data_IF_798422242986
#
_entry.id   IF_798422242986
#
_cell.length_a   1.000
_cell.length_b   1.000
_cell.length_c   1.000
_cell.angle_alpha   90.00
_cell.angle_beta   90.00
_cell.angle_gamma   90.00
#
_symmetry.space_group_name_H-M   'P 1'
#
loop_
_entity.id
_entity.type
_entity.pdbx_description
1 polymer ?
#
# COMPACT_ATOMS: atom_id res chain seq x y z
N UNK A 1 -13.38 13.99 -56.70
CA UNK A 1 -13.32 12.79 -57.49
C UNK A 1 -11.87 12.96 -58.16
N UNK A 2 -10.99 11.82 -58.28
CA UNK A 2 -11.06 10.53 -57.84
C UNK A 2 -9.33 10.34 -57.46
N UNK A 3 -8.79 9.52 -56.72
CA UNK A 3 -8.82 7.94 -56.79
C UNK A 3 -8.60 7.32 -55.34
N UNK A 4 -8.85 6.36 -55.15
CA UNK A 4 -8.29 5.38 -54.06
C UNK A 4 -7.59 4.41 -54.76
N UNK A 5 -6.62 4.43 -54.00
CA UNK A 5 -5.18 3.20 -53.67
C UNK A 5 -5.82 1.60 -53.59
N UNK A 6 -5.06 1.03 -54.87
CA UNK A 6 -5.65 -0.39 -54.83
C UNK A 6 -5.05 -1.62 -53.97
N UNK A 7 -6.31 -2.43 -53.87
CA UNK A 7 -6.19 -3.63 -52.68
C UNK A 7 -4.94 -4.79 -53.12
N UNK A 8 -4.73 -5.19 -52.58
CA UNK A 8 -3.31 -6.44 -52.25
C UNK A 8 -4.26 -7.54 -52.18
N UNK A 9 -3.77 -8.37 -53.46
CA UNK A 9 -4.43 -9.46 -53.60
C UNK A 9 -3.82 -10.82 -52.78
N UNK A 10 -4.66 -11.88 -52.83
CA UNK A 10 -4.47 -12.90 -52.04
C UNK A 10 -3.37 -14.11 -52.48
N UNK A 11 -2.31 -14.44 -51.57
CA UNK A 11 -1.48 -15.38 -52.14
C UNK A 11 -2.39 -16.92 -52.50
N UNK A 12 -2.28 -17.59 -53.25
CA UNK A 12 -2.86 -18.85 -53.41
C UNK A 12 -1.85 -20.09 -53.29
N UNK A 13 -1.66 -20.78 -51.98
CA UNK A 13 -1.20 -21.94 -51.66
C UNK A 13 -1.55 -23.61 -52.12
N UNK A 14 -1.75 -24.34 -53.46
CA UNK A 14 -1.92 -25.44 -53.93
C UNK A 14 -1.72 -26.31 -52.89
N UNK A 15 -2.37 -27.65 -52.69
CA UNK A 15 -2.45 -28.64 -52.49
C UNK A 15 -1.13 -29.18 -53.06
N UNK A 16 -0.86 -30.58 -52.42
CA UNK A 16 -0.53 -31.93 -52.71
C UNK A 16 -0.50 -32.29 -51.27
N UNK A 17 -1.56 -33.76 -51.31
CA UNK A 17 -1.85 -34.88 -50.91
C UNK A 17 -0.84 -35.91 -51.33
N UNK A 18 -0.26 -36.87 -50.07
CA UNK A 18 0.06 -38.38 -50.17
C UNK A 18 0.19 -38.92 -49.24
N UNK A 19 -0.20 -40.09 -48.25
CA UNK A 19 -0.48 -40.98 -48.75
C UNK A 19 0.23 -42.00 -47.22
N UNK A 20 -0.29 -42.74 -46.76
CA UNK A 20 -0.17 -43.56 -45.36
C UNK A 20 1.47 -44.53 -45.42
N UNK A 21 1.91 -44.44 -44.23
CA UNK A 21 2.97 -45.58 -44.03
C UNK A 21 3.25 -45.69 -42.51
N UNK A 22 2.43 -46.58 -41.52
CA UNK A 22 2.43 -47.04 -40.64
C UNK A 22 3.61 -47.43 -39.86
N UNK A 23 4.49 -46.75 -38.84
CA UNK A 23 5.83 -48.13 -38.63
C UNK A 23 5.52 -48.75 -37.65
N UNK A 24 5.79 -49.89 -37.94
CA UNK A 24 5.96 -51.35 -36.82
C UNK A 24 7.17 -51.01 -35.76
N UNK A 25 6.70 -50.76 -34.77
CA UNK A 25 7.26 -51.29 -33.69
C UNK A 25 7.52 -52.88 -33.09
N UNK A 26 8.49 -53.16 -32.96
CA UNK A 26 9.34 -54.52 -33.35
C UNK A 26 9.12 -54.55 -31.71
N UNK A 27 8.77 -56.07 -31.37
CA UNK A 27 8.51 -56.34 -30.46
C UNK A 27 9.34 -57.24 -29.55
N UNK A 28 10.38 -56.93 -29.47
CA UNK A 28 11.81 -57.24 -28.96
C UNK A 28 12.51 -56.43 -28.08
N UNK A 29 12.09 -55.38 -27.46
CA UNK A 29 12.57 -54.10 -26.56
C UNK A 29 11.96 -54.37 -25.18
N UNK A 30 10.60 -54.73 -25.33
CA UNK A 30 10.47 -55.11 -23.73
C UNK A 30 10.95 -56.08 -22.63
N UNK A 31 11.61 -57.31 -23.24
CA UNK A 31 12.04 -58.34 -22.06
C UNK A 31 13.58 -57.77 -21.43
N UNK A 32 13.95 -56.71 -21.38
CA UNK A 32 15.55 -56.58 -20.69
C UNK A 32 15.43 -55.13 -19.58
N UNK A 33 14.31 -54.69 -19.31
CA UNK A 33 14.07 -53.80 -18.16
C UNK A 33 13.21 -54.59 -17.04
N UNK A 34 12.27 -55.52 -17.13
CA UNK A 34 11.47 -56.47 -15.52
C UNK A 34 12.46 -56.90 -14.85
N UNK A 35 13.23 -57.63 -15.10
CA UNK A 35 14.81 -58.15 -14.31
C UNK A 35 15.00 -57.55 -13.10
N UNK A 36 15.10 -56.47 -12.72
CA UNK A 36 16.01 -55.91 -11.65
C UNK A 36 14.92 -55.52 -10.54
N UNK A 37 13.40 -55.73 -10.76
CA UNK A 37 12.37 -55.77 -9.35
C UNK A 37 12.28 -56.10 -8.58
N UNK A 38 13.19 -57.58 -8.72
CA UNK A 38 13.36 -58.52 -8.04
C UNK A 38 14.30 -58.87 -7.21
N UNK A 39 14.99 -58.04 -6.43
CA UNK A 39 15.55 -58.47 -4.50
C UNK A 39 15.66 -57.60 -4.18
N UNK A 40 14.89 -56.81 -3.10
CA UNK A 40 15.17 -56.90 -1.98
C UNK A 40 14.26 -57.23 -0.86
N UNK A 41 14.68 -58.89 -0.44
CA UNK A 41 13.49 -59.40 0.69
C UNK A 41 13.78 -58.65 1.84
N UNK A 42 12.40 -58.65 2.81
CA UNK A 42 12.23 -59.21 3.95
C UNK A 42 12.90 -58.25 4.89
N UNK A 43 12.05 -57.59 5.90
CA UNK A 43 11.77 -57.29 7.23
C UNK A 43 10.48 -57.05 7.58
N UNK A 44 9.65 -56.85 8.54
CA UNK A 44 8.35 -56.36 8.76
C UNK A 44 7.27 -56.76 9.16
N UNK A 45 7.34 -57.93 9.87
CA UNK A 45 6.22 -58.36 11.04
C UNK A 45 5.53 -57.56 11.80
N UNK A 46 4.39 -57.60 11.80
CA UNK A 46 3.47 -57.55 12.99
C UNK A 46 2.92 -55.89 12.67
N UNK A 47 1.77 -55.74 12.11
CA UNK A 47 0.74 -55.41 12.50
C UNK A 47 -1.10 -55.61 11.88
N UNK A 48 -1.27 -56.88 11.50
CA UNK A 48 -2.83 -56.93 11.45
C UNK A 48 -3.60 -56.98 12.42
N UNK A 49 -3.95 -55.30 12.81
CA UNK A 49 -4.62 -54.73 13.99
C UNK A 49 -5.14 -53.52 14.17
N UNK A 50 -4.75 -52.85 12.90
CA UNK A 50 -4.98 -51.26 12.91
C UNK A 50 -5.55 -50.69 12.11
N UNK A 51 -6.56 -51.33 11.38
CA UNK A 51 -7.45 -50.93 10.27
C UNK A 51 -8.70 -50.21 11.05
N UNK A 52 -8.60 -49.36 12.46
CA UNK A 52 -9.57 -49.15 12.92
C UNK A 52 -9.62 -47.72 14.05
N UNK A 53 -8.95 -46.47 13.44
CA UNK A 53 -8.76 -45.38 13.88
C UNK A 53 -8.70 -44.14 12.85
N UNK A 54 -9.11 -44.25 11.64
CA UNK A 54 -8.86 -43.58 10.79
C UNK A 54 -10.41 -42.47 10.91
N UNK A 55 -10.45 -41.64 11.81
CA UNK A 55 -11.55 -41.11 12.03
C UNK A 55 -11.77 -40.03 12.94
N UNK A 56 -10.53 -39.85 13.37
CA UNK A 56 -10.02 -37.95 14.30
C UNK A 56 -8.27 -37.84 13.84
N UNK A 57 -7.87 -36.66 13.59
CA UNK A 57 -6.85 -36.13 13.12
C UNK A 57 -6.55 -35.94 11.96
N UNK A 58 -7.25 -35.13 10.77
CA UNK A 58 -7.59 -34.11 9.82
C UNK A 58 -8.55 -33.23 9.88
N UNK A 59 -8.32 -32.50 10.83
CA UNK A 59 -9.71 -31.25 11.37
C UNK A 59 -8.61 -30.52 12.19
N UNK A 60 -7.93 -30.22 11.91
CA UNK A 60 -6.52 -29.20 13.09
C UNK A 60 -5.59 -28.37 12.37
N UNK A 61 -5.86 -28.18 11.16
CA UNK A 61 -5.05 -26.98 9.96
C UNK A 61 -5.79 -26.31 9.09
N UNK A 62 -6.87 -25.77 9.19
CA UNK A 62 -7.71 -25.02 8.49
C UNK A 62 -8.26 -23.82 9.38
N UNK A 63 -7.83 -23.79 10.69
CA UNK A 63 -8.25 -22.69 11.10
C UNK A 63 -7.43 -21.33 10.23
N UNK A 64 -7.96 -20.54 8.98
CA UNK A 64 -8.01 -19.55 8.45
C UNK A 64 -7.17 -18.18 8.89
N UNK A 65 -5.72 -18.28 8.60
CA UNK A 65 -5.83 -16.82 9.46
C UNK A 65 -5.78 -15.64 7.98
N UNK A 66 -7.65 -15.51 8.23
CA UNK A 66 -8.14 -14.25 7.25
C UNK A 66 -7.48 -12.78 8.04
N UNK A 67 -6.50 -12.26 8.68
CA UNK A 67 -6.39 -10.92 9.14
C UNK A 67 -6.75 -10.16 7.93
N UNK A 68 -7.79 -9.73 7.43
CA UNK A 68 -7.49 -8.56 6.14
C UNK A 68 -6.97 -7.73 6.71
N UNK A 69 -5.65 -7.40 6.79
CA UNK A 69 -5.09 -5.84 7.04
C UNK A 69 -5.07 -5.43 5.68
N UNK A 70 -5.78 -4.63 4.67
CA UNK A 70 -6.20 -3.70 3.95
C UNK A 70 -4.65 -2.86 4.05
N UNK A 71 -3.70 -3.74 2.83
CA UNK A 71 -2.49 -2.37 2.47
C UNK A 71 -3.09 -1.65 2.15
N UNK A 72 -3.59 -0.32 2.54
CA UNK A 72 -3.98 0.83 1.38
C UNK A 72 -2.53 0.78 0.45
N UNK A 73 -2.68 0.58 -0.73
CA UNK A 73 -1.56 0.93 -0.90
C UNK A 73 -1.25 2.37 -1.02
N UNK A 74 0.20 2.32 -1.04
CA UNK A 74 1.29 2.95 -0.79
C UNK A 74 1.43 4.59 -1.73
N UNK A 75 0.20 4.84 -1.77
CA UNK A 75 0.14 5.84 -3.08
C UNK A 75 -0.22 7.42 -2.43
N UNK A 76 0.46 7.94 -2.28
CA UNK A 76 0.74 8.79 -1.28
C UNK A 76 1.87 9.85 -1.01
N UNK A 77 1.99 11.53 -1.39
CA UNK A 77 3.18 12.26 -0.92
C UNK A 77 3.30 12.10 0.61
N UNK A 78 4.03 11.49 1.23
CA UNK A 78 4.44 11.23 2.42
C UNK A 78 5.43 12.80 2.95
N UNK A 79 4.50 13.61 4.10
CA UNK A 79 5.07 14.49 4.97
C UNK A 79 5.61 14.60 5.97
N UNK A 80 5.93 14.99 6.41
CA UNK A 80 6.12 15.31 8.00
C UNK A 80 6.09 17.07 8.49
N UNK A 81 6.00 16.68 9.70
CA UNK A 81 6.86 18.78 10.22
C UNK A 81 6.58 18.41 11.99
N UNK A 82 7.76 19.02 12.25
CA UNK A 82 8.29 19.23 13.53
C UNK A 82 7.44 20.31 14.68
N UNK A 83 7.13 19.81 15.09
CA UNK A 83 5.93 20.95 15.73
C UNK A 83 6.96 21.61 16.98
N UNK A 84 6.97 22.84 17.64
CA UNK A 84 7.43 23.47 18.72
C UNK A 84 7.03 24.80 18.87
N UNK A 85 6.81 24.88 20.06
CA UNK A 85 6.02 26.48 20.45
C UNK A 85 6.70 27.90 20.09
N UNK A 86 8.10 27.59 20.01
CA UNK A 86 9.09 28.55 19.56
C UNK A 86 8.87 28.89 17.92
N UNK A 87 8.05 28.48 17.08
CA UNK A 87 8.13 28.47 15.83
C UNK A 87 7.03 29.26 15.38
N UNK A 88 5.88 29.18 16.36
CA UNK A 88 4.76 30.17 16.25
C UNK A 88 5.27 32.00 16.36
N UNK A 89 4.13 32.19 15.17
CA UNK A 89 4.39 34.09 15.71
C UNK A 89 2.69 34.56 16.03
N UNK A 90 3.03 35.15 17.33
CA UNK A 90 3.59 35.51 18.07
C UNK A 90 4.37 33.79 18.99
N UNK A 91 5.45 33.93 18.94
CA UNK A 91 6.17 32.40 20.18
C UNK A 91 4.88 31.81 21.03
N UNK A 92 4.67 30.43 21.21
CA UNK A 92 3.82 29.79 22.08
C UNK A 92 4.88 29.53 23.10
N UNK A 93 4.36 28.49 24.19
CA UNK A 93 5.61 28.46 25.44
C UNK A 93 6.76 27.41 24.47
N UNK A 94 8.00 27.49 24.76
CA UNK A 94 8.90 27.22 24.97
C UNK A 94 8.92 25.85 25.17
N UNK A 95 8.15 25.01 26.17
CA UNK A 95 8.00 24.10 26.09
C UNK A 95 7.37 22.81 25.32
N UNK A 96 6.67 23.12 24.45
CA UNK A 96 5.23 22.65 23.44
C UNK A 96 5.97 22.14 22.56
N UNK A 97 5.98 20.55 22.39
CA UNK A 97 6.38 19.56 21.47
C UNK A 97 5.39 18.93 20.60
N UNK A 98 5.87 18.68 19.63
CA UNK A 98 4.88 17.49 18.97
C UNK A 98 5.72 17.45 17.41
N UNK A 99 5.04 16.32 16.90
CA UNK A 99 5.37 15.69 15.63
C UNK A 99 4.14 15.37 14.51
N UNK A 100 3.92 15.52 13.49
CA UNK A 100 2.96 15.19 12.39
C UNK A 100 3.23 14.61 11.61
N UNK A 101 2.76 13.28 10.91
CA UNK A 101 3.21 12.77 10.01
C UNK A 101 2.17 12.67 8.78
N UNK A 102 2.07 13.38 7.61
CA UNK A 102 0.92 13.35 6.74
C UNK A 102 1.16 13.01 5.62
N UNK A 103 0.06 12.20 5.27
CA UNK A 103 -0.04 11.64 3.74
C UNK A 103 -0.96 12.08 3.00
N UNK A 104 -0.52 12.88 1.68
CA UNK A 104 -1.23 13.63 0.74
C UNK A 104 -1.71 12.08 -0.83
N UNK A 105 -3.10 12.82 -0.66
CA UNK A 105 -3.29 11.17 -1.18
C UNK A 105 -4.34 12.00 -2.66
N UNK A 106 -3.61 13.01 -3.47
CA UNK A 106 -4.56 13.33 -4.62
C UNK A 106 -5.79 13.12 -5.46
N UNK A 107 -5.26 11.44 -5.60
CA UNK A 107 -6.01 10.62 -6.36
C UNK A 107 -7.61 10.38 -5.71
N UNK A 108 -7.40 10.41 -5.16
CA UNK A 108 -8.62 10.46 -4.11
C UNK A 108 -9.03 11.67 -3.11
N UNK A 109 -8.69 12.52 -3.58
CA UNK A 109 -9.07 13.98 -2.56
C UNK A 109 -8.81 13.83 -1.00
N UNK A 110 -7.52 13.24 -0.50
CA UNK A 110 -7.78 13.36 0.89
C UNK A 110 -6.60 13.72 1.19
N UNK A 111 -6.54 13.89 2.24
CA UNK A 111 -5.43 14.46 3.33
C UNK A 111 -5.51 13.27 4.81
N UNK A 112 -4.69 12.81 5.03
CA UNK A 112 -4.13 11.93 6.33
C UNK A 112 -3.32 12.43 7.07
N UNK A 113 -3.50 11.93 8.57
CA UNK A 113 -2.71 12.42 9.22
C UNK A 113 -2.08 11.97 10.81
N UNK A 114 -1.13 12.07 11.22
CA UNK A 114 -1.03 11.11 12.71
C UNK A 114 -0.21 12.03 13.42
N UNK A 115 -0.38 12.72 14.55
CA UNK A 115 -0.09 13.33 15.49
C UNK A 115 0.85 12.94 16.46
N UNK A 116 2.08 12.70 17.27
CA UNK A 116 2.63 13.04 18.22
C UNK A 116 3.22 13.64 18.92
N UNK A 117 1.48 14.21 19.58
CA UNK A 117 2.54 15.22 20.60
C UNK A 117 3.05 14.95 22.17
N UNK A 118 4.00 15.21 22.53
CA UNK A 118 4.92 15.09 23.73
C UNK A 118 4.93 15.69 24.82
N UNK A 119 4.18 17.27 24.15
CA UNK A 119 3.98 18.08 25.01
C UNK A 119 3.49 19.29 24.99
N UNK A 120 2.48 19.81 25.58
CA UNK A 120 1.50 20.89 24.81
C UNK A 120 0.39 21.50 26.19
N UNK A 121 0.73 23.11 26.40
CA UNK A 121 0.00 23.57 27.49
C UNK A 121 -1.21 23.80 27.38
N UNK A 122 -2.04 22.74 27.04
CA UNK A 122 -3.54 22.61 27.05
C UNK A 122 -4.66 21.75 25.76
N UNK A 123 -5.25 21.62 26.25
CA UNK A 123 -6.04 20.43 25.26
C UNK A 123 -5.93 20.99 23.73
N UNK A 124 -5.39 20.41 23.02
CA UNK A 124 -5.85 20.87 21.51
C UNK A 124 -7.24 20.61 21.42
N UNK A 125 -7.27 22.01 20.50
CA UNK A 125 -8.44 21.99 19.49
C UNK A 125 -9.13 21.91 18.57
N UNK A 126 -8.33 22.22 17.70
CA UNK A 126 -7.97 22.22 16.16
C UNK A 126 -6.47 22.48 15.49
N UNK A 127 -6.26 21.88 14.40
CA UNK A 127 -5.06 21.82 13.80
C UNK A 127 -5.36 22.27 11.99
N UNK A 128 -4.67 22.43 11.51
CA UNK A 128 -4.45 22.65 10.01
C UNK A 128 -3.46 23.00 9.51
N UNK A 129 -2.94 22.91 8.17
CA UNK A 129 -2.31 23.22 7.45
C UNK A 129 -2.65 24.90 6.74
N UNK A 130 -1.47 25.77 7.14
CA UNK A 130 -1.67 26.88 6.46
C UNK A 130 -0.55 26.97 5.56
N UNK A 131 -0.70 28.11 4.79
CA UNK A 131 -0.33 28.89 3.57
C UNK A 131 1.18 29.85 4.26
N UNK A 132 2.26 29.29 4.40
CA UNK A 132 3.27 30.36 4.53
C UNK A 132 4.17 29.93 4.97
N UNK A 133 5.65 31.24 4.50
CA UNK A 133 6.84 30.50 4.71
C UNK A 133 7.09 30.54 6.30
N UNK A 134 8.40 30.33 6.82
CA UNK A 134 9.14 29.83 8.02
C UNK A 134 8.98 31.51 8.78
N UNK A 135 8.40 31.62 10.03
CA UNK A 135 7.86 32.62 10.67
C UNK A 135 7.09 34.17 10.06
N UNK A 136 6.47 33.55 9.27
CA UNK A 136 5.26 34.41 8.19
C UNK A 136 3.82 33.22 8.65
N UNK A 137 2.95 33.93 9.01
CA UNK A 137 1.80 33.85 9.36
C UNK A 137 0.91 33.64 8.21
N UNK A 138 -0.26 32.65 7.75
CA UNK A 138 -0.70 33.04 6.95
C UNK A 138 -2.09 31.98 7.00
N UNK A 139 -2.98 32.36 5.67
CA UNK A 139 -4.51 31.44 6.12
C UNK A 139 -4.33 30.03 5.81
N UNK A 140 -5.58 29.61 7.22
CA UNK A 140 -6.27 27.96 6.71
C UNK A 140 -5.43 27.77 5.00
N UNK A 141 -5.26 26.81 4.93
CA UNK A 141 -5.35 26.56 3.56
C UNK A 141 -6.02 25.07 3.50
N UNK A 142 -5.98 24.11 4.64
CA UNK A 142 -6.54 22.89 4.71
C UNK A 142 -7.11 22.67 5.94
N UNK A 143 -7.97 21.99 6.31
CA UNK A 143 -8.46 21.58 7.61
C UNK A 143 -8.80 20.20 8.27
N UNK A 144 -7.82 19.92 9.44
CA UNK A 144 -7.80 18.07 9.62
C UNK A 144 -9.23 18.28 9.76
N UNK A 145 -9.70 19.08 10.24
CA UNK A 145 -11.18 18.73 10.76
C UNK A 145 -11.88 20.10 11.69
N UNK A 146 -13.29 19.57 12.38
CA UNK A 146 -14.13 20.42 12.71
C UNK A 146 -13.13 20.26 14.49
N UNK A 147 -12.50 19.13 15.14
CA UNK A 147 -11.90 19.11 16.00
C UNK A 147 -10.75 18.68 16.19
N UNK A 148 -9.54 18.98 17.20
CA UNK A 148 -8.31 18.03 16.68
C UNK A 148 -8.55 16.71 17.39
N UNK A 149 -8.02 15.16 16.40
CA UNK A 149 -8.47 13.94 16.45
C UNK A 149 -6.55 14.06 15.89
N UNK A 150 -5.72 13.49 17.01
CA UNK A 150 -4.90 12.39 16.81
C UNK A 150 -4.24 12.18 15.53
N UNK A 151 -4.62 11.27 15.81
CA UNK A 151 -5.16 11.15 13.61
C UNK A 151 -6.40 10.84 12.45
N UNK A 152 -6.49 10.79 11.49
CA UNK A 152 -7.76 11.03 10.70
C UNK A 152 -7.43 11.54 8.91
N UNK A 153 -8.54 11.36 8.59
CA UNK A 153 -8.12 11.70 7.09
C UNK A 153 -9.64 12.83 6.85
N UNK A 154 -9.41 14.28 5.85
CA UNK A 154 -10.35 14.73 5.98
C UNK A 154 -10.14 15.02 4.50
N UNK A 155 -11.20 15.35 3.46
CA UNK A 155 -11.57 15.76 2.16
C UNK A 155 -11.16 17.15 1.84
N UNK A 156 -10.08 17.24 0.63
CA UNK A 156 -9.85 18.33 0.15
C UNK A 156 -9.56 18.72 -1.28
N UNK A 157 -10.06 19.31 -2.42
CA UNK A 157 -9.95 19.72 -3.19
C UNK A 157 -8.58 19.19 -4.04
N UNK A 158 -8.51 18.58 -4.92
CA UNK A 158 -6.70 17.78 -5.34
C UNK A 158 -6.15 19.31 -6.10
N UNK A 159 -6.77 20.21 -6.22
CA UNK A 159 -5.45 21.33 -6.34
C UNK A 159 -5.31 21.87 -5.02
N UNK A 160 -5.52 21.63 -4.05
CA UNK A 160 -4.65 22.25 -2.68
C UNK A 160 -3.97 21.12 -2.81
N UNK A 161 -4.43 19.87 -3.05
CA UNK A 161 -3.27 18.75 -1.94
C UNK A 161 -2.15 18.67 -3.10
N UNK A 162 -2.32 18.77 -4.32
CA UNK A 162 -0.72 18.74 -4.89
C UNK A 162 0.33 20.44 -4.73
N UNK A 163 -0.80 21.28 -4.66
CA UNK A 163 -0.07 22.30 -4.38
C UNK A 163 0.66 22.66 -3.04
N UNK A 164 0.61 21.62 -2.44
CA UNK A 164 0.71 20.98 -0.88
C UNK A 164 1.95 20.28 -1.30
N UNK A 165 2.03 19.19 -2.16
CA UNK A 165 2.91 18.32 -2.68
C UNK A 165 3.85 18.97 -3.33
N UNK A 166 3.68 19.57 -3.57
CA UNK A 166 4.83 20.44 -4.93
C UNK A 166 5.57 21.29 -4.46
N UNK A 167 5.40 22.23 -3.42
CA UNK A 167 6.36 22.51 -2.38
C UNK A 167 6.05 22.50 -1.03
N UNK A 168 6.13 22.00 -0.34
CA UNK A 168 5.91 21.03 1.30
C UNK A 168 6.53 22.67 2.27
N UNK A 169 7.65 22.96 1.61
CA UNK A 169 7.93 24.19 2.64
C UNK A 169 7.74 25.47 2.45
N UNK A 170 6.41 25.62 1.81
CA UNK A 170 5.88 27.06 1.85
C UNK A 170 4.47 26.85 2.46
N UNK A 171 4.17 25.66 3.28
CA UNK A 171 3.24 25.46 4.32
C UNK A 171 3.38 25.06 5.39
N UNK A 172 2.66 24.59 6.32
CA UNK A 172 2.92 24.93 7.77
C UNK A 172 1.72 23.68 8.38
N UNK A 173 1.66 23.11 8.93
CA UNK A 173 0.74 22.61 10.69
C UNK A 173 1.03 23.22 11.40
N UNK A 174 0.00 23.64 11.96
CA UNK A 174 -0.52 24.56 13.74
C UNK A 174 -1.11 23.85 14.45
N UNK A 175 -1.40 23.73 15.62
CA UNK A 175 -1.95 23.01 16.23
C UNK A 175 -2.69 24.60 17.43
N UNK A 176 -4.12 24.16 17.96
CA UNK A 176 -4.87 25.19 18.40
C UNK A 176 -4.80 25.03 19.76
N UNK A 177 -5.17 25.47 20.57
CA UNK A 177 -5.92 25.13 22.33
C UNK A 177 -6.04 27.19 22.57
N UNK A 178 -6.91 26.36 23.71
CA UNK A 178 -8.16 27.36 24.46
C UNK A 178 -6.68 28.95 24.51
N UNK A 179 -5.52 28.55 25.11
CA UNK A 179 -5.12 29.38 25.88
C UNK A 179 -3.79 30.03 24.10
N UNK A 180 -3.64 29.45 23.14
CA UNK A 180 -3.20 30.07 21.74
C UNK A 180 -4.07 29.67 21.05
N UNK A 181 -4.80 30.66 20.63
CA UNK A 181 -6.31 30.73 19.16
C UNK A 181 -5.26 30.95 18.33
N UNK A 182 -4.19 31.67 18.15
CA UNK A 182 -3.39 32.12 17.03
C UNK A 182 -2.54 30.70 17.26
N UNK A 183 -2.52 29.77 17.91
CA UNK A 183 -1.15 28.97 17.23
C UNK A 183 -0.46 28.17 18.73
N UNK A 184 -0.89 26.91 19.34
CA UNK A 184 -0.01 26.42 20.10
C UNK A 184 1.47 25.67 19.75
N UNK A 185 1.86 25.75 18.62
CA UNK A 185 2.80 24.58 18.22
C UNK A 185 3.10 24.90 16.08
N UNK A 186 3.76 24.70 15.97
CA UNK A 186 4.02 24.92 14.51
C UNK A 186 4.83 24.31 14.15
N UNK A 187 4.66 23.56 12.97
CA UNK A 187 5.97 23.25 12.14
C UNK A 187 6.09 23.65 10.42
N UNK A 188 6.80 23.66 9.70
CA UNK A 188 6.91 23.51 8.17
C UNK A 188 6.93 21.91 7.45
N UNK A 189 5.85 21.96 6.52
CA UNK A 189 6.38 20.30 6.35
C UNK A 189 7.21 20.28 5.26
N UNK A 190 7.71 19.18 5.06
CA UNK A 190 8.69 18.47 4.82
C UNK A 190 8.58 17.37 4.02
N UNK A 191 9.05 16.80 2.80
CA UNK A 191 9.20 15.75 2.29
C UNK A 191 9.67 14.40 3.36
N UNK A 192 8.93 13.46 3.02
CA UNK A 192 10.10 12.55 3.70
C UNK A 192 10.87 11.95 2.54
N UNK A 193 12.32 11.83 2.81
CA UNK A 193 13.64 11.25 1.88
C UNK A 193 13.50 10.15 1.35
#
# INVERSE_FOLDING_TARGET
MPAPMPAATPIRYHSHIRSSVVPTWDRETERVLFANYRRNHVMGGSMRKGMLTIAALAAALAAGLVLAAVATATGGNHLHAQLRGTNEVPAAPASNRGRVEVTLKPSVGKVCWEFTITKIDGKPTAAHIHKGRPGVSGPVYIAFGTTFKRQGCTTAPKAKINAVAAKPSAFYVNVHNAKHLGGAMRGQLKADL
#
